data_IF_646807498154
#
_entry.id   IF_646807498154
#
_cell.length_a   1.000
_cell.length_b   1.000
_cell.length_c   1.000
_cell.angle_alpha   90.00
_cell.angle_beta   90.00
_cell.angle_gamma   90.00
#
_symmetry.space_group_name_H-M   'P 1'
#
loop_
_entity.id
_entity.type
_entity.pdbx_description
1 polymer ?
#
# COMPACT_ATOMS: atom_id res chain seq x y z
N UNK A 1 13.53 -12.66 21.78
CA UNK A 1 13.67 -11.33 20.82
C UNK A 1 13.02 -10.45 21.39
N UNK A 2 13.12 -9.27 21.83
CA UNK A 2 11.94 -8.12 22.53
C UNK A 2 11.91 -7.78 20.71
N UNK A 3 10.49 -7.73 20.57
CA UNK A 3 10.51 -6.72 19.42
C UNK A 3 10.49 -5.37 19.41
N UNK A 4 11.82 -5.06 18.88
CA UNK A 4 11.84 -3.29 18.58
C UNK A 4 10.58 -2.53 18.40
N UNK A 5 9.88 -1.96 19.10
CA UNK A 5 8.72 -0.94 18.80
C UNK A 5 8.94 0.12 17.83
N UNK A 6 8.72 0.08 17.05
CA UNK A 6 8.79 0.81 15.28
C UNK A 6 8.05 2.27 16.23
N UNK A 7 9.18 3.26 16.39
CA UNK A 7 8.21 4.69 16.32
C UNK A 7 7.35 5.09 15.33
N UNK A 8 7.50 4.48 14.07
CA UNK A 8 6.68 5.04 12.70
C UNK A 8 6.37 3.37 12.25
N UNK A 9 5.01 3.04 11.90
CA UNK A 9 4.35 1.87 11.44
C UNK A 9 4.82 1.79 9.81
N UNK A 10 4.75 3.19 9.04
CA UNK A 10 4.70 3.18 7.29
C UNK A 10 6.00 3.54 7.01
N UNK A 11 6.68 2.87 6.64
CA UNK A 11 7.86 3.43 5.29
C UNK A 11 6.81 4.31 3.66
N UNK A 12 7.20 5.34 3.48
CA UNK A 12 6.65 6.26 2.71
C UNK A 12 7.39 6.96 1.75
N UNK A 13 7.00 6.71 0.62
CA UNK A 13 7.62 7.39 -0.46
C UNK A 13 6.75 7.96 -1.72
N UNK A 14 7.52 9.14 -2.51
CA UNK A 14 6.42 9.70 -3.17
C UNK A 14 7.40 10.30 -4.30
N UNK A 15 6.98 10.64 -5.41
CA UNK A 15 7.82 12.10 -5.96
C UNK A 15 7.04 13.12 -6.43
N UNK A 16 7.13 14.54 -6.20
CA UNK A 16 6.39 15.82 -6.19
C UNK A 16 7.92 15.73 -7.73
N UNK A 17 6.43 16.16 -8.46
CA UNK A 17 7.04 17.05 -9.93
C UNK A 17 6.32 18.45 -9.91
N UNK A 18 6.82 19.48 -10.05
CA UNK A 18 6.78 20.84 -10.24
C UNK A 18 7.68 21.68 -11.19
N UNK A 19 7.48 22.85 -11.70
CA UNK A 19 8.34 23.74 -12.05
C UNK A 19 9.65 24.25 -11.08
N UNK A 20 9.26 24.42 -9.86
CA UNK A 20 10.50 24.65 -9.09
C UNK A 20 9.84 24.42 -7.71
N UNK A 21 10.11 22.98 -7.02
CA UNK A 21 9.65 22.36 -6.12
C UNK A 21 10.80 23.33 -4.88
N UNK A 22 10.24 23.87 -3.72
CA UNK A 22 10.95 24.10 -2.61
C UNK A 22 10.64 22.81 -2.08
N UNK A 23 12.50 22.39 -1.85
CA UNK A 23 13.08 21.40 -1.22
C UNK A 23 13.41 21.93 0.32
N UNK A 24 13.51 22.84 0.59
CA UNK A 24 14.45 23.20 1.75
C UNK A 24 12.37 23.23 2.86
N UNK A 25 11.64 23.78 2.42
CA UNK A 25 10.45 23.65 2.73
C UNK A 25 9.82 22.80 3.32
N UNK A 26 9.41 21.76 1.94
CA UNK A 26 9.36 21.32 1.83
C UNK A 26 9.35 20.01 2.87
N UNK A 27 11.14 19.77 2.87
CA UNK A 27 11.78 19.60 4.17
C UNK A 27 11.74 19.56 5.25
N UNK A 28 11.09 21.10 5.86
CA UNK A 28 10.70 21.52 7.25
C UNK A 28 9.59 20.68 7.40
N UNK A 29 8.34 20.62 6.29
CA UNK A 29 7.15 20.43 6.77
C UNK A 29 6.76 19.20 6.82
N UNK A 30 7.41 18.09 6.84
CA UNK A 30 7.77 16.90 6.48
C UNK A 30 8.28 16.29 7.76
N UNK A 31 9.50 17.18 8.41
CA UNK A 31 10.20 16.61 9.70
C UNK A 31 9.23 16.87 10.46
N UNK A 32 8.17 17.71 10.79
CA UNK A 32 7.04 17.31 11.56
C UNK A 32 6.39 16.38 11.83
N UNK A 33 6.09 15.51 10.69
CA UNK A 33 5.25 14.67 10.98
C UNK A 33 5.96 13.17 11.03
N UNK A 34 7.20 12.91 10.62
CA UNK A 34 8.19 11.57 11.06
C UNK A 34 9.49 11.90 10.91
N UNK A 35 10.12 10.77 10.65
CA UNK A 35 11.29 10.33 10.84
C UNK A 35 12.21 9.81 9.25
N UNK A 36 13.54 9.67 9.44
CA UNK A 36 14.52 9.08 8.74
C UNK A 36 13.82 9.65 7.28
N UNK A 37 14.00 11.09 7.33
CA UNK A 37 13.31 11.83 6.18
C UNK A 37 14.67 11.90 5.62
N UNK A 38 14.26 11.20 4.32
CA UNK A 38 15.09 12.09 2.60
C UNK A 38 14.60 12.50 1.72
N UNK A 39 14.97 13.75 1.61
CA UNK A 39 14.60 14.73 0.38
C UNK A 39 15.58 14.91 -0.89
N UNK A 40 15.26 14.13 -1.88
CA UNK A 40 16.49 13.95 -2.89
C UNK A 40 15.92 14.46 -4.25
N UNK A 41 16.92 15.28 -5.38
CA UNK A 41 16.45 15.24 -6.18
C UNK A 41 16.71 16.64 -7.56
N UNK A 42 16.10 16.71 -8.11
CA UNK A 42 16.12 18.29 -9.51
C UNK A 42 14.91 19.03 -8.78
N UNK A 43 15.37 20.41 -8.79
CA UNK A 43 14.19 21.33 -8.61
C UNK A 43 13.02 20.91 -9.10
N UNK A 44 12.84 20.45 -10.21
CA UNK A 44 11.28 19.84 -11.14
C UNK A 44 10.94 18.44 -10.79
N UNK A 45 11.34 17.38 -10.29
CA UNK A 45 11.02 15.95 -9.72
C UNK A 45 12.19 16.31 -8.70
N UNK A 46 11.36 15.69 -7.32
CA UNK A 46 11.63 15.83 -5.82
C UNK A 46 11.44 14.39 -5.49
N UNK A 47 12.31 13.11 -4.83
CA UNK A 47 11.71 12.33 -4.47
C UNK A 47 11.72 12.24 -2.71
N UNK A 48 10.74 11.95 -2.13
CA UNK A 48 10.48 11.89 -0.49
C UNK A 48 10.40 10.57 -0.19
N UNK A 49 11.29 10.04 0.66
CA UNK A 49 11.18 9.27 1.23
C UNK A 49 11.41 9.48 2.75
N UNK A 50 10.24 8.74 3.77
CA UNK A 50 9.98 8.97 5.37
C UNK A 50 9.23 8.05 5.96
N UNK A 51 9.74 7.59 7.22
CA UNK A 51 8.81 6.63 8.11
C UNK A 51 7.79 7.56 8.96
N UNK A 52 6.56 7.23 9.00
CA UNK A 52 5.62 8.17 9.40
C UNK A 52 4.40 6.66 9.87
N UNK A 53 3.49 7.24 10.65
CA UNK A 53 2.17 6.51 11.15
C UNK A 53 0.87 6.94 10.39
N UNK A 54 1.17 8.38 9.30
CA UNK A 54 0.27 8.65 8.62
C UNK A 54 0.83 9.34 7.39
N UNK A 55 0.67 8.19 6.44
CA UNK A 55 1.24 8.13 5.01
C UNK A 55 0.48 9.65 4.21
N UNK A 56 -0.55 9.19 4.53
CA UNK A 56 -2.45 10.19 3.81
C UNK A 56 -1.32 11.86 4.44
N UNK A 57 -1.02 12.25 5.99
CA UNK A 57 -0.23 13.73 6.00
C UNK A 57 0.93 13.50 4.91
N UNK A 58 1.58 12.86 4.82
CA UNK A 58 2.91 13.29 3.65
C UNK A 58 2.36 13.36 2.43
N UNK A 59 1.10 12.76 1.33
CA UNK A 59 1.16 12.55 0.34
C UNK A 59 -0.10 14.40 0.49
N UNK A 60 -0.18 14.39 1.35
CA UNK A 60 -1.14 16.17 1.47
C UNK A 60 -0.16 16.91 1.23
N UNK A 61 1.05 16.92 1.98
CA UNK A 61 2.17 18.18 2.53
C UNK A 61 2.82 18.11 1.15
N UNK A 62 3.13 16.98 0.79
CA UNK A 62 3.76 16.91 -1.05
C UNK A 62 3.29 17.53 -2.09
N UNK A 63 1.46 17.35 -1.70
CA UNK A 63 0.53 18.20 -2.89
C UNK A 63 0.97 19.68 -2.72
N UNK A 64 0.85 19.90 -2.00
CA UNK A 64 1.05 21.96 -1.94
C UNK A 64 2.39 22.18 -2.80
N UNK A 65 3.31 21.22 -2.90
CA UNK A 65 4.68 21.71 -3.43
C UNK A 65 4.70 21.19 -5.06
N UNK A 66 3.54 20.59 -5.27
CA UNK A 66 3.88 19.94 -6.84
C UNK A 66 2.69 18.45 -6.79
N UNK A 67 2.45 17.96 -8.38
CA UNK A 67 2.12 16.90 -8.48
C UNK A 67 2.76 15.80 -7.82
N UNK A 68 1.97 14.91 -6.90
CA UNK A 68 2.25 13.88 -6.14
C UNK A 68 2.29 12.66 -7.65
N UNK A 69 2.98 11.44 -7.58
CA UNK A 69 3.26 10.34 -8.46
C UNK A 69 4.25 9.53 -7.31
N UNK A 70 3.94 8.50 -8.05
CA UNK A 70 4.48 6.79 -7.13
C UNK A 70 4.53 6.89 -5.56
N UNK A 71 3.39 6.52 -5.09
CA UNK A 71 2.82 6.76 -3.97
C UNK A 71 3.22 5.44 -3.48
N UNK A 72 4.33 4.95 -2.05
CA UNK A 72 3.74 4.02 -1.81
C UNK A 72 4.09 4.39 -0.63
N UNK A 73 3.43 2.98 0.58
CA UNK A 73 3.43 3.22 1.62
C UNK A 73 3.66 1.36 2.00
N UNK A 74 4.64 1.32 2.57
CA UNK A 74 4.82 -0.01 2.98
C UNK A 74 4.98 -0.39 4.59
N UNK A 75 4.01 -0.93 4.76
CA UNK A 75 3.70 -1.20 6.67
C UNK A 75 5.08 -2.09 7.33
N UNK A 76 5.99 -1.37 8.05
CA UNK A 76 7.43 -1.94 8.38
C UNK A 76 6.68 -2.50 9.91
N UNK A 77 5.83 -2.51 10.61
CA UNK A 77 5.04 -3.40 11.71
C UNK A 77 5.19 -4.97 11.12
N UNK A 78 4.28 -4.90 10.09
CA UNK A 78 3.86 -6.39 9.43
C UNK A 78 5.14 -6.72 8.79
N UNK A 79 5.98 -6.11 8.30
CA UNK A 79 7.21 -6.36 7.43
C UNK A 79 8.08 -7.31 9.31
N UNK A 80 8.09 -6.47 9.95
CA UNK A 80 8.80 -7.25 11.54
C UNK A 80 8.60 -8.21 11.59
N UNK A 81 7.01 -8.50 11.72
CA UNK A 81 6.59 -9.29 12.83
C UNK A 81 6.47 -10.43 11.40
N UNK A 82 6.21 -10.04 10.74
CA UNK A 82 6.45 -11.53 9.29
C UNK A 82 8.25 -12.42 9.44
N UNK A 83 8.69 -10.84 9.31
CA UNK A 83 10.61 -11.95 9.73
C UNK A 83 10.41 -12.44 10.88
N UNK A 84 10.14 -12.26 12.01
CA UNK A 84 10.01 -12.75 13.33
C UNK A 84 9.29 -13.86 13.68
N UNK A 85 7.86 -14.38 12.93
CA UNK A 85 7.23 -15.45 12.74
C UNK A 85 7.55 -17.13 12.72
N UNK A 86 7.68 -17.53 13.80
CA UNK A 86 8.22 -18.91 13.51
C UNK A 86 6.92 -19.92 14.13
N UNK A 87 7.11 -21.00 12.35
CA UNK A 87 5.96 -21.64 12.55
C UNK A 87 4.67 -21.62 11.50
N UNK A 88 4.44 -20.31 11.10
CA UNK A 88 3.65 -20.29 9.92
C UNK A 88 4.27 -20.63 8.87
N UNK A 89 3.57 -21.33 7.60
CA UNK A 89 3.58 -21.72 6.54
C UNK A 89 3.31 -21.05 5.53
N UNK A 90 2.08 -20.56 5.82
CA UNK A 90 1.71 -19.66 4.30
C UNK A 90 1.34 -17.95 4.96
N UNK A 91 2.20 -17.28 4.10
CA UNK A 91 1.69 -16.09 4.26
C UNK A 91 0.32 -16.00 3.57
N UNK A 92 -0.58 -14.78 3.44
CA UNK A 92 -1.90 -13.99 2.94
C UNK A 92 -1.75 -12.57 2.97
N UNK A 93 -2.47 -12.80 1.19
CA UNK A 93 -2.09 -11.60 0.25
C UNK A 93 -3.50 -11.04 0.22
N UNK A 94 -4.02 -10.38 0.28
CA UNK A 94 -5.33 -9.55 -0.36
C UNK A 94 -5.05 -8.22 -1.44
N UNK A 95 -5.91 -7.27 -1.60
CA UNK A 95 -5.43 -6.16 -1.99
C UNK A 95 -7.40 -5.51 -0.91
N UNK A 96 -6.90 -3.65 -1.09
CA UNK A 96 -7.94 -3.12 -0.62
C UNK A 96 -9.54 -3.58 -0.33
N UNK A 97 -9.92 -3.61 -1.58
CA UNK A 97 -10.95 -4.04 -1.97
C UNK A 97 -11.74 -5.18 -1.09
N UNK A 98 -11.15 -6.62 0.16
CA UNK A 98 -11.61 -6.93 0.62
C UNK A 98 -12.33 -6.75 2.30
N UNK A 99 -12.27 -5.20 2.19
CA UNK A 99 -12.99 -4.85 2.83
C UNK A 99 -12.75 -5.28 4.21
N UNK A 100 -11.69 -5.82 4.84
CA UNK A 100 -11.45 -6.48 5.69
C UNK A 100 -10.88 -5.34 7.22
N UNK A 101 -11.63 -5.53 8.22
CA UNK A 101 -11.14 -4.71 9.20
C UNK A 101 -9.68 -4.27 9.88
N UNK A 102 -9.24 -3.57 10.16
CA UNK A 102 -7.75 -3.79 10.30
C UNK A 102 -7.41 -4.19 11.55
N UNK A 103 -8.22 -4.17 12.70
CA UNK A 103 -8.01 -4.84 13.66
C UNK A 103 -8.04 -6.74 13.42
N UNK A 104 -9.13 -6.89 12.21
CA UNK A 104 -9.00 -8.38 12.07
C UNK A 104 -7.69 -8.47 11.08
N UNK A 105 -7.07 -7.94 10.65
CA UNK A 105 -5.87 -7.98 9.62
C UNK A 105 -4.99 -8.20 10.11
N UNK A 106 -4.57 -7.67 11.32
CA UNK A 106 -3.87 -7.56 12.43
C UNK A 106 -3.47 -8.36 12.88
N UNK A 107 -4.62 -9.42 13.77
CA UNK A 107 -4.71 -10.53 14.21
C UNK A 107 -4.77 -11.42 13.47
N UNK A 108 -5.18 -11.59 12.19
CA UNK A 108 -4.53 -12.51 11.06
C UNK A 108 -3.49 -12.95 10.15
N UNK A 109 -2.49 -11.51 10.60
CA UNK A 109 -1.57 -11.17 9.79
C UNK A 109 -1.58 -11.25 8.47
N UNK A 110 -2.64 -10.80 8.08
CA UNK A 110 -3.00 -10.28 6.35
C UNK A 110 -2.43 -9.18 6.15
N UNK A 111 -1.76 -9.49 4.84
CA UNK A 111 -1.11 -8.14 4.32
C UNK A 111 -2.13 -8.06 3.06
N UNK A 112 -2.09 -6.40 2.96
CA UNK A 112 -2.68 -5.80 1.79
C UNK A 112 -1.65 -4.92 0.66
N UNK A 113 -2.32 -5.31 -0.31
CA UNK A 113 -1.92 -4.07 -1.12
C UNK A 113 -3.04 -2.93 -1.75
N UNK A 114 -2.91 -2.11 -1.43
CA UNK A 114 -3.94 -0.87 -1.52
C UNK A 114 -4.29 -0.55 -3.53
N UNK A 115 -5.52 -0.73 -3.54
CA UNK A 115 -6.42 -0.38 -4.90
C UNK A 115 -5.86 1.66 -4.75
N UNK A 116 -6.15 2.03 -6.36
CA UNK A 116 -5.96 3.61 -6.35
C UNK A 116 -7.33 4.21 -6.24
N UNK A 117 -7.59 5.07 -5.95
CA UNK A 117 -8.93 6.06 -6.12
C UNK A 117 -8.41 7.45 -6.57
N UNK A 118 -9.29 7.85 -7.49
CA UNK A 118 -8.98 9.13 -8.06
C UNK A 118 -10.05 9.92 -7.97
N UNK A 119 -9.69 11.22 -7.67
CA UNK A 119 -10.41 12.15 -7.74
C UNK A 119 -10.25 12.98 -8.44
N UNK A 120 -10.56 13.29 -10.05
CA UNK A 120 -10.44 13.90 -11.46
C UNK A 120 -8.41 13.11 -11.80
N UNK A 121 -8.08 14.56 -11.23
CA UNK A 121 -6.23 13.87 -11.47
C UNK A 121 -5.50 13.88 -10.36
N UNK A 122 -6.04 13.84 -9.13
CA UNK A 122 -5.38 13.45 -8.05
C UNK A 122 -5.86 11.93 -7.61
N UNK A 123 -5.08 11.20 -6.94
CA UNK A 123 -4.93 9.73 -6.83
C UNK A 123 -4.89 9.85 -5.32
N UNK A 124 -5.50 8.75 -4.88
CA UNK A 124 -4.98 8.03 -3.24
C UNK A 124 -4.10 6.50 -3.41
N UNK A 125 -3.78 5.96 -2.43
CA UNK A 125 -3.51 4.48 -1.89
C UNK A 125 -5.40 4.48 -1.36
N UNK A 126 -5.44 3.82 -1.33
CA UNK A 126 -7.48 3.11 -1.06
C UNK A 126 -6.25 2.77 0.77
N UNK A 127 -7.38 3.07 1.59
CA UNK A 127 -7.27 3.09 3.08
C UNK A 127 -5.58 3.54 3.36
N UNK A 128 -4.60 4.05 2.91
CA UNK A 128 -3.54 3.88 3.18
C UNK A 128 -3.26 5.64 3.09
N UNK A 129 -3.25 6.49 1.82
CA UNK A 129 -3.08 7.58 1.34
C UNK A 129 -4.72 8.15 1.52
N UNK A 130 -5.65 7.76 1.11
CA UNK A 130 -6.99 8.27 2.34
C UNK A 130 -7.59 7.59 3.04
N UNK A 131 -8.52 7.61 4.15
CA UNK A 131 -9.38 7.18 5.07
C UNK A 131 -10.67 7.05 4.38
N UNK A 132 -11.58 6.32 4.99
CA UNK A 132 -13.15 6.12 4.53
C UNK A 132 -13.79 7.17 4.68
N UNK A 133 -13.45 7.74 5.88
CA UNK A 133 -14.01 8.98 6.22
C UNK A 133 -13.67 10.11 5.52
N UNK A 134 -12.52 10.34 5.08
CA UNK A 134 -11.62 11.62 3.75
C UNK A 134 -12.45 11.42 2.84
N UNK A 135 -12.71 9.97 2.30
CA UNK A 135 -13.12 9.60 0.99
C UNK A 135 -14.75 9.75 0.93
N UNK A 136 -15.10 9.78 2.17
CA UNK A 136 -16.60 10.21 2.04
C UNK A 136 -16.89 11.95 1.99
N UNK A 137 -15.46 12.69 2.91
CA UNK A 137 -15.81 13.89 2.60
C UNK A 137 -15.51 14.44 0.86
N UNK A 138 -14.58 13.67 0.32
CA UNK A 138 -14.29 14.03 -0.66
C UNK A 138 -15.19 13.71 -1.75
N UNK A 139 -16.18 12.91 -1.76
CA UNK A 139 -17.11 12.26 -2.35
C UNK A 139 -18.38 13.53 -2.42
N UNK A 140 -18.55 14.02 -1.44
CA UNK A 140 -19.51 15.03 -0.82
C UNK A 140 -18.80 16.77 -1.64
N UNK A 141 -17.96 16.88 -1.65
CA UNK A 141 -17.19 18.28 -1.79
C UNK A 141 -16.46 18.16 -3.14
N UNK A 142 -15.99 17.01 -4.30
CA UNK A 142 -15.24 17.09 -5.28
C UNK A 142 -16.32 17.00 -6.17
N UNK A 143 -15.93 17.72 -7.38
CA UNK A 143 -16.91 18.49 -7.75
C UNK A 143 -16.50 16.70 -9.45
N UNK A 144 -15.77 16.08 -9.19
CA UNK A 144 -15.43 14.54 -9.66
C UNK A 144 -15.72 13.67 -9.21
N UNK A 145 -16.51 12.57 -9.60
CA UNK A 145 -17.01 11.20 -9.46
C UNK A 145 -15.99 10.39 -9.70
N UNK A 146 -15.47 9.49 -7.86
CA UNK A 146 -14.14 8.97 -7.91
C UNK A 146 -14.38 7.71 -8.97
N UNK A 147 -13.21 7.40 -9.21
CA UNK A 147 -12.76 6.26 -9.59
C UNK A 147 -12.21 5.59 -9.15
N UNK A 148 -11.86 3.95 -9.28
CA UNK A 148 -10.67 3.25 -8.87
C UNK A 148 -9.87 2.66 -9.99
N UNK A 149 -8.48 2.47 -9.56
CA UNK A 149 -7.49 1.70 -10.98
C UNK A 149 -7.17 0.43 -10.16
N UNK A 150 -6.95 -0.76 -10.18
CA UNK A 150 -6.26 -1.43 -9.73
C UNK A 150 -4.24 -1.71 -9.40
N UNK A 151 -3.72 -1.64 -8.58
CA UNK A 151 -2.55 -2.02 -7.94
C UNK A 151 -1.97 -2.60 -9.40
N UNK A 152 -0.65 -1.46 -9.90
CA UNK A 152 -0.01 -2.17 -10.64
C UNK A 152 1.23 -3.44 -10.24
N UNK A 153 1.36 -4.04 -11.41
CA UNK A 153 1.82 -5.35 -11.07
C UNK A 153 3.51 -5.29 -10.18
N UNK A 154 3.76 -3.97 -10.05
CA UNK A 154 5.23 -3.62 -9.22
C UNK A 154 4.85 -3.81 -7.85
N UNK A 155 3.77 -3.32 -7.30
CA UNK A 155 2.94 -2.96 -6.15
C UNK A 155 2.83 -4.18 -5.37
N UNK A 156 2.27 -5.27 -5.75
CA UNK A 156 2.14 -6.70 -5.68
C UNK A 156 3.73 -7.37 -5.38
N UNK A 157 4.55 -7.37 -6.47
CA UNK A 157 6.07 -7.80 -6.73
C UNK A 157 6.84 -7.66 -5.51
N UNK A 158 6.66 -6.19 -5.33
CA UNK A 158 7.61 -6.34 -3.65
C UNK A 158 6.78 -6.82 -2.59
N UNK A 159 5.53 -6.70 -2.63
CA UNK A 159 4.94 -7.71 -1.28
C UNK A 159 5.09 -9.19 -1.49
N UNK A 160 5.19 -9.55 -2.62
CA UNK A 160 5.43 -11.58 -2.45
C UNK A 160 6.48 -11.34 -2.50
N UNK A 161 7.81 -10.75 -3.06
CA UNK A 161 9.40 -11.23 -3.17
C UNK A 161 9.77 -10.85 -1.05
N UNK A 162 9.25 -10.01 -0.97
CA UNK A 162 9.60 -9.93 0.42
C UNK A 162 9.01 -11.00 1.48
N UNK A 163 7.48 -11.42 1.43
CA UNK A 163 7.11 -12.77 1.68
C UNK A 163 7.48 -13.92 1.60
N UNK A 164 7.60 -14.06 0.23
CA UNK A 164 8.75 -15.00 -0.29
C UNK A 164 10.02 -15.58 0.51
N UNK A 165 10.47 -14.78 0.73
CA UNK A 165 11.63 -14.59 1.57
C UNK A 165 10.98 -15.08 2.98
N UNK A 166 10.29 -15.15 3.21
CA UNK A 166 10.21 -15.16 4.87
C UNK A 166 9.30 -16.64 4.97
N UNK A 167 8.38 -17.12 4.52
CA UNK A 167 7.86 -18.02 4.05
C UNK A 167 7.77 -18.94 3.31
N UNK A 168 7.03 -20.46 3.82
CA UNK A 168 7.11 -21.13 2.26
C UNK A 168 6.37 -21.09 1.84
N UNK A 169 5.20 -20.17 1.63
CA UNK A 169 4.43 -20.45 0.36
C UNK A 169 3.69 -19.05 0.86
N UNK A 170 2.97 -18.28 -0.02
CA UNK A 170 2.21 -17.32 -0.24
C UNK A 170 0.89 -17.52 -1.14
N UNK A 171 0.16 -16.91 -0.22
CA UNK A 171 -1.56 -16.82 -1.11
C UNK A 171 -2.15 -15.84 -1.08
N UNK A 172 -2.58 -15.08 -2.76
CA UNK A 172 -2.87 -14.33 -2.71
C UNK A 172 -4.24 -14.13 -3.24
N UNK A 173 -5.31 -13.52 -2.02
CA UNK A 173 -7.19 -13.72 -2.80
C UNK A 173 -7.68 -12.85 -3.17
N UNK A 174 -7.56 -12.30 -4.21
CA UNK A 174 -7.64 -11.24 -5.05
C UNK A 174 -9.10 -10.71 -5.48
N UNK A 175 -9.87 -9.70 -5.88
CA UNK A 175 -10.77 -9.06 -6.30
C UNK A 175 -11.28 -9.74 -7.64
N UNK A 176 -12.19 -10.01 -7.82
CA UNK A 176 -12.47 -11.21 -8.88
C UNK A 176 -12.52 -10.25 -10.14
N UNK A 177 -11.74 -11.12 -11.42
CA UNK A 177 -11.23 -10.75 -12.89
C UNK A 177 -12.70 -10.35 -13.14
N UNK A 178 -14.25 -10.59 -12.99
CA UNK A 178 -15.16 -10.31 -13.95
C UNK A 178 -15.36 -8.85 -13.56
N UNK A 179 -14.61 -7.83 -12.96
CA UNK A 179 -14.91 -6.54 -12.48
C UNK A 179 -13.42 -5.39 -12.17
N UNK A 180 -12.63 -6.38 -12.08
CA UNK A 180 -11.04 -5.73 -11.82
C UNK A 180 -9.71 -6.28 -12.59
N UNK A 181 -9.01 -5.77 -12.78
CA UNK A 181 -7.37 -6.14 -12.73
C UNK A 181 -6.81 -6.87 -12.28
N UNK A 182 -7.34 -6.68 -10.84
CA UNK A 182 -6.20 -6.81 -9.59
C UNK A 182 -5.72 -7.85 -10.00
N UNK A 183 -6.63 -9.09 -10.26
CA UNK A 183 -5.95 -10.58 -9.71
C UNK A 183 -4.86 -10.64 -10.99
N UNK A 184 -5.23 -10.31 -12.32
CA UNK A 184 -4.12 -10.21 -13.78
C UNK A 184 -3.02 -9.42 -12.80
N UNK A 185 -3.00 -8.53 -12.69
CA UNK A 185 -1.70 -7.58 -11.93
C UNK A 185 -1.30 -8.72 -10.95
N UNK A 186 -1.32 -8.96 -9.67
CA UNK A 186 -1.11 -9.77 -8.91
C UNK A 186 -0.18 -11.71 -10.02
N UNK A 187 -1.02 -11.83 -10.23
CA UNK A 187 -0.46 -13.18 -11.50
C UNK A 187 0.11 -12.92 -12.47
N UNK A 188 0.70 -11.54 -12.91
CA UNK A 188 1.65 -10.82 -13.53
C UNK A 188 2.70 -10.95 -12.48
N UNK A 189 2.66 -10.30 -11.21
CA UNK A 189 3.32 -10.28 -10.33
C UNK A 189 4.40 -11.30 -9.93
N UNK A 190 3.39 -12.14 -9.63
CA UNK A 190 3.90 -13.85 -8.98
C UNK A 190 4.59 -14.46 -10.19
N UNK A 191 4.65 -14.12 -11.36
CA UNK A 191 5.18 -15.31 -12.22
C UNK A 191 6.54 -14.34 -13.01
N UNK A 192 6.68 -13.67 -12.28
CA UNK A 192 7.68 -12.98 -12.53
C UNK A 192 9.11 -13.16 -11.01
N UNK A 193 8.70 -13.57 -10.20
CA UNK A 193 9.12 -13.81 -8.50
C UNK A 193 10.01 -15.13 -9.36
N UNK A 194 11.48 -15.49 -8.89
CA UNK A 194 12.32 -16.46 -9.23
C UNK A 194 11.79 -17.37 -7.99
N UNK A 195 10.95 -17.74 -6.81
CA UNK A 195 11.02 -18.81 -6.31
C UNK A 195 9.85 -19.33 -6.33
N UNK A 196 10.45 -19.84 -7.84
CA UNK A 196 9.40 -20.92 -8.55
C UNK A 196 8.27 -21.58 -7.64
N UNK A 197 6.91 -21.39 -7.49
CA UNK A 197 5.86 -22.15 -7.30
C UNK A 197 5.28 -21.73 -5.83
N UNK A 198 6.14 -20.66 -5.08
CA UNK A 198 5.94 -20.23 -3.62
C UNK A 198 4.96 -19.31 -3.32
N UNK A 199 4.30 -18.29 -4.52
CA UNK A 199 2.93 -17.56 -4.52
C UNK A 199 1.93 -18.06 -5.30
N UNK A 200 0.69 -18.18 -5.03
CA UNK A 200 -0.20 -18.78 -5.37
C UNK A 200 -1.12 -17.45 -5.26
N UNK A 201 -1.85 -17.24 -6.45
CA UNK A 201 -2.74 -16.00 -7.12
C UNK A 201 -4.02 -17.13 -6.90
N UNK A 202 -4.97 -16.06 -6.19
CA UNK A 202 -6.26 -17.02 -6.25
C UNK A 202 -7.66 -15.88 -6.94
N UNK A 203 -7.98 -16.25 -7.93
CA UNK A 203 -9.39 -15.33 -8.39
C UNK A 203 -10.56 -15.67 -7.36
N UNK A 204 -10.73 -14.60 -6.34
CA UNK A 204 -12.15 -15.28 -5.31
C UNK A 204 -13.33 -15.27 -5.77
N UNK A 205 -13.52 -14.67 -6.95
CA UNK A 205 -15.13 -15.03 -7.74
C UNK A 205 -16.06 -14.33 -6.94
N UNK A 206 -15.58 -13.38 -6.21
CA UNK A 206 -16.03 -12.26 -5.00
C UNK A 206 -15.42 -10.94 -5.16
N UNK A 207 -16.74 -10.14 -4.01
CA UNK A 207 -15.68 -8.33 -4.35
C UNK A 207 -16.77 -8.52 -2.73
N UNK A 208 -16.16 -7.19 -2.41
CA UNK A 208 -15.63 -6.40 -0.67
C UNK A 208 -15.49 -7.70 0.10
N UNK A 209 -16.58 -7.64 1.32
CA UNK A 209 -16.12 -8.62 2.58
C UNK A 209 -16.38 -9.88 2.00
N UNK A 210 -17.03 -10.26 0.82
CA UNK A 210 -17.37 -11.43 0.52
C UNK A 210 -15.60 -12.38 0.20
N UNK A 211 -15.07 -11.75 -0.95
CA UNK A 211 -13.92 -12.13 -0.53
C UNK A 211 -12.86 -12.10 0.83
N UNK A 212 -13.35 -10.89 1.48
CA UNK A 212 -12.37 -11.00 2.77
C UNK A 212 -12.59 -11.71 3.68
N UNK A 213 -13.63 -12.75 3.56
CA UNK A 213 -13.97 -13.31 4.89
C UNK A 213 -12.99 -14.87 4.01
N UNK A 214 -13.04 -14.94 2.82
CA UNK A 214 -12.33 -16.24 1.72
C UNK A 214 -11.03 -15.81 2.18
N UNK A 215 -9.88 -14.53 2.47
CA UNK A 215 -8.40 -14.16 2.96
C UNK A 215 -8.78 -14.55 4.29
N UNK A 216 -9.63 -14.00 5.35
CA UNK A 216 -9.73 -14.47 6.72
C UNK A 216 -9.56 -15.66 6.84
N UNK A 217 -10.32 -16.39 6.11
CA UNK A 217 -10.46 -18.36 6.38
C UNK A 217 -9.36 -18.67 5.86
N UNK A 218 -8.33 -18.14 5.06
CA UNK A 218 -7.13 -18.52 4.02
C UNK A 218 -5.92 -18.36 5.02
N UNK A 219 -5.96 -17.69 6.28
CA UNK A 219 -4.83 -16.81 7.34
C UNK A 219 -5.41 -17.66 8.98
#
# INVERSE_FOLDING_TARGET
GLEEDLEYRYCTECVVIGDRVDRRHLRAELSAVGGSLVVAGLQHKVRVHIHVNDPAAVFRIAGRFGTVSGEKADDMQRQQHAAHVVGRKVAVVTDSGADIPEDEMDRLDIHMVPLRVHFGDKGYLDRVGITPEEFYDELVRNPHHPKTSQPPPGDFRRQFEFLASHYPAVVSVNLTRKVSGTCASAESAAARIGAHGKVTVLDSENASLGYGLVAMYAA
#
